data_IF_299591195422
#
_entry.id   IF_299591195422
#
_cell.length_a   1.000
_cell.length_b   1.000
_cell.length_c   1.000
_cell.angle_alpha   90.00
_cell.angle_beta   90.00
_cell.angle_gamma   90.00
#
_symmetry.space_group_name_H-M   'P 1'
#
loop_
_entity.id
_entity.type
_entity.pdbx_description
1 polymer ?
#
# COMPACT_ATOMS: atom_id res chain seq x y z
N UNK A 1 -23.85 -4.32 -5.79
CA UNK A 1 -23.55 -5.01 -4.38
C UNK A 1 -23.41 -4.53 -3.35
N UNK A 2 -23.70 -4.72 -2.01
CA UNK A 2 -23.74 -3.59 -0.79
C UNK A 2 -22.50 -4.26 -0.94
N UNK A 3 -21.07 -2.92 -0.37
CA UNK A 3 -20.27 -3.18 -0.50
C UNK A 3 -19.58 -3.64 1.12
N UNK A 4 -20.48 -3.50 2.05
CA UNK A 4 -20.36 -4.21 3.57
C UNK A 4 -20.08 -5.92 3.69
N UNK A 5 -21.18 -6.38 2.25
CA UNK A 5 -21.32 -8.20 2.31
C UNK A 5 -20.18 -8.69 2.17
N UNK A 6 -19.39 -7.48 0.70
CA UNK A 6 -18.11 -7.93 0.02
C UNK A 6 -16.62 -7.60 0.86
N UNK A 7 -16.80 -6.80 1.82
CA UNK A 7 -15.73 -6.69 3.21
C UNK A 7 -16.31 -7.57 3.81
N UNK A 8 -16.88 -7.62 4.57
CA UNK A 8 -17.75 -8.88 5.64
C UNK A 8 -16.66 -10.37 4.89
N UNK A 9 -17.02 -10.84 3.92
CA UNK A 9 -16.83 -11.72 2.98
C UNK A 9 -15.11 -11.92 2.83
N UNK A 10 -14.76 -11.04 2.67
CA UNK A 10 -13.28 -11.00 2.22
C UNK A 10 -12.50 -10.73 3.47
N UNK A 11 -12.56 -10.42 4.84
CA UNK A 11 -12.12 -10.28 6.11
C UNK A 11 -12.19 -11.96 6.48
N UNK A 12 -13.47 -12.63 6.45
CA UNK A 12 -13.32 -13.50 6.76
C UNK A 12 -12.63 -14.92 5.94
N UNK A 13 -12.42 -14.74 4.72
CA UNK A 13 -11.10 -15.18 3.85
C UNK A 13 -9.88 -15.06 3.95
N UNK A 14 -9.29 -13.67 4.16
CA UNK A 14 -8.17 -13.10 4.34
C UNK A 14 -7.51 -13.78 5.53
N UNK A 15 -8.59 -13.99 6.54
CA UNK A 15 -8.05 -14.10 8.62
C UNK A 15 -8.09 -15.87 8.27
N UNK A 16 -8.31 -16.34 7.06
CA UNK A 16 -8.33 -17.56 7.60
C UNK A 16 -6.78 -18.27 6.52
N UNK A 17 -6.19 -17.93 5.75
CA UNK A 17 -4.79 -17.95 5.31
C UNK A 17 -4.09 -17.17 6.02
N UNK A 18 -3.96 -16.14 6.51
CA UNK A 18 -3.28 -15.65 7.67
C UNK A 18 -3.13 -16.18 8.95
N UNK A 19 -4.49 -16.68 9.31
CA UNK A 19 -4.85 -16.82 10.63
C UNK A 19 -5.41 -18.45 11.08
N UNK A 20 -4.92 -19.70 11.40
CA UNK A 20 -5.39 -20.71 11.99
C UNK A 20 -4.66 -21.42 12.77
N UNK A 21 -4.26 -20.91 14.40
CA UNK A 21 -3.47 -21.17 14.72
C UNK A 21 -2.14 -19.58 15.14
N UNK A 22 -0.99 -19.97 16.24
CA UNK A 22 -0.45 -18.78 16.63
C UNK A 22 0.09 -17.81 15.57
N UNK A 23 0.05 -18.35 14.50
CA UNK A 23 0.62 -17.38 13.22
C UNK A 23 0.01 -17.56 11.65
N UNK A 24 -0.77 -18.67 11.90
CA UNK A 24 -1.20 -19.14 10.58
C UNK A 24 -0.40 -19.87 9.47
N UNK A 25 -0.53 -20.85 8.36
CA UNK A 25 0.11 -22.03 7.59
C UNK A 25 1.48 -20.32 6.56
N UNK A 26 0.66 -19.67 6.29
CA UNK A 26 1.60 -18.78 5.98
C UNK A 26 3.52 -18.94 6.84
N UNK A 27 3.06 -18.28 7.80
CA UNK A 27 4.08 -18.64 8.90
C UNK A 27 4.87 -19.89 9.30
N UNK A 28 3.80 -21.16 8.95
CA UNK A 28 4.26 -22.04 9.01
C UNK A 28 5.60 -22.99 8.17
N UNK A 29 5.48 -22.01 6.58
CA UNK A 29 6.22 -22.07 5.53
C UNK A 29 7.33 -21.69 6.04
N UNK A 30 7.33 -20.59 6.89
CA UNK A 30 8.97 -19.84 6.81
C UNK A 30 8.89 -18.39 6.24
N UNK A 31 7.66 -17.78 6.03
CA UNK A 31 7.66 -16.67 4.85
C UNK A 31 7.70 -15.50 6.13
N UNK A 32 8.63 -14.67 5.76
CA UNK A 32 8.98 -13.32 6.24
C UNK A 32 7.79 -11.96 5.97
N UNK A 33 7.02 -11.52 6.64
CA UNK A 33 6.32 -10.79 6.38
C UNK A 33 6.50 -9.74 7.26
N UNK A 34 7.61 -8.83 7.75
CA UNK A 34 7.81 -7.34 8.75
C UNK A 34 6.75 -6.99 9.65
N UNK A 35 5.64 -6.45 8.15
CA UNK A 35 4.49 -5.52 8.49
C UNK A 35 3.44 -5.33 7.54
N UNK A 36 3.50 -6.69 6.82
CA UNK A 36 2.01 -7.25 5.97
C UNK A 36 1.98 -6.73 4.59
N UNK A 37 3.30 -7.06 4.20
CA UNK A 37 3.51 -7.01 2.62
C UNK A 37 2.40 -7.89 2.35
N UNK A 38 1.86 -9.09 2.42
CA UNK A 38 1.35 -9.96 1.82
C UNK A 38 -0.50 -9.65 2.73
N UNK A 39 -0.13 -9.74 3.85
CA UNK A 39 -1.58 -9.37 4.37
C UNK A 39 -2.48 -8.36 4.58
N UNK A 40 -1.77 -7.02 4.21
CA UNK A 40 -2.38 -5.70 3.43
C UNK A 40 -2.27 -5.10 2.22
N UNK A 41 -0.77 -5.16 1.67
CA UNK A 41 -0.90 -4.78 0.45
C UNK A 41 -1.25 -6.01 -0.80
N UNK A 42 -0.64 -6.89 -1.09
CA UNK A 42 -0.85 -7.54 -1.64
C UNK A 42 -2.52 -8.36 -1.65
N UNK A 43 -3.59 -8.79 -0.16
CA UNK A 43 -4.23 -8.86 -0.32
C UNK A 43 -5.23 -7.91 -0.34
N UNK A 44 -5.05 -6.77 -0.32
CA UNK A 44 -5.92 -5.73 -1.25
C UNK A 44 -5.92 -5.75 -2.53
N UNK A 45 -4.51 -5.31 -2.77
CA UNK A 45 -3.95 -5.21 -4.30
C UNK A 45 -4.69 -6.25 -5.42
N UNK A 46 -4.91 -7.73 -4.80
CA UNK A 46 -5.22 -8.39 -5.55
C UNK A 46 -6.86 -8.96 -5.88
N UNK A 47 -7.41 -8.22 -4.54
CA UNK A 47 -8.70 -8.09 -4.20
C UNK A 47 -9.39 -6.53 -4.96
N UNK A 48 -8.79 -5.28 -5.04
CA UNK A 48 -9.12 -4.31 -5.55
C UNK A 48 -9.19 -4.57 -7.43
N UNK A 49 -8.02 -5.27 -7.66
CA UNK A 49 -7.68 -5.74 -9.16
C UNK A 49 -8.99 -7.23 -9.72
N UNK A 50 -9.15 -8.03 -8.57
CA UNK A 50 -10.60 -8.70 -9.09
C UNK A 50 -11.82 -8.18 -9.00
N UNK A 51 -12.36 -7.28 -8.31
CA UNK A 51 -13.20 -6.39 -8.41
C UNK A 51 -13.51 -5.59 -9.40
N UNK A 52 -11.99 -5.14 -10.09
CA UNK A 52 -11.62 -4.06 -11.15
C UNK A 52 -12.64 -4.46 -12.60
N UNK A 53 -11.91 -5.86 -12.32
CA UNK A 53 -12.14 -6.73 -13.63
C UNK A 53 -13.82 -7.13 -13.52
N UNK A 54 -13.79 -6.99 -12.58
CA UNK A 54 -15.66 -8.19 -12.44
C UNK A 54 -16.76 -6.88 -13.13
N UNK A 55 -16.18 -5.38 -12.17
CA UNK A 55 -17.29 -4.33 -12.45
C UNK A 55 -16.88 -3.90 -13.44
N UNK A 56 -15.57 -4.03 -14.58
CA UNK A 56 -15.51 -3.14 -15.59
C UNK A 56 -15.11 -2.22 -15.59
N UNK A 57 -14.94 -1.11 -16.81
CA UNK A 57 -14.67 0.25 -16.84
C UNK A 57 -15.88 1.45 -16.43
N UNK A 58 -14.95 2.20 -16.04
CA UNK A 58 -16.14 3.73 -15.73
C UNK A 58 -16.89 4.48 -17.18
N UNK A 59 -18.09 4.71 -17.52
CA UNK A 59 -18.09 5.01 -18.83
C UNK A 59 -17.54 6.34 -19.03
N UNK A 60 -17.09 7.20 -17.99
CA UNK A 60 -16.36 8.89 -18.38
C UNK A 60 -14.76 8.68 -18.00
N UNK A 61 -14.45 7.48 -18.28
CA UNK A 61 -12.57 7.46 -17.75
C UNK A 61 -12.10 8.17 -18.01
N UNK A 62 -12.29 9.16 -19.70
CA UNK A 62 -11.39 10.55 -19.96
C UNK A 62 -11.59 11.42 -19.11
N UNK A 63 -12.56 11.20 -18.14
CA UNK A 63 -12.66 12.75 -17.77
C UNK A 63 -12.14 12.81 -15.82
N UNK A 64 -11.72 11.17 -15.60
CA UNK A 64 -11.59 11.38 -14.35
C UNK A 64 -9.94 11.84 -13.81
N UNK A 65 -9.66 13.20 -13.87
CA UNK A 65 -8.94 13.61 -13.25
C UNK A 65 -8.98 14.19 -11.65
N UNK A 66 -8.13 13.82 -11.03
CA UNK A 66 -8.18 13.79 -9.57
C UNK A 66 -9.10 15.71 -9.39
N UNK A 67 -10.02 15.73 -8.65
CA UNK A 67 -10.84 16.62 -8.08
C UNK A 67 -10.30 17.66 -7.22
N UNK A 68 -8.68 17.30 -6.45
CA UNK A 68 -8.03 18.42 -5.95
C UNK A 68 -7.46 17.86 -5.45
N UNK A 69 -6.00 17.93 -6.28
CA UNK A 69 -4.80 17.65 -6.00
C UNK A 69 -3.65 17.51 -4.61
N UNK A 70 -4.12 19.19 -3.83
CA UNK A 70 -3.56 19.36 -2.85
C UNK A 70 -3.82 18.18 -1.44
N UNK A 71 -5.21 18.14 -1.64
CA UNK A 71 -6.00 16.57 -1.43
C UNK A 71 -4.96 15.32 -0.82
N UNK A 72 -4.64 15.10 -2.68
CA UNK A 72 -4.07 13.47 -2.85
C UNK A 72 -2.51 13.99 -2.18
N UNK A 73 -2.12 15.29 -2.22
CA UNK A 73 -0.44 15.34 -1.24
C UNK A 73 -0.89 15.47 0.17
N UNK A 74 -1.95 15.86 0.79
CA UNK A 74 -2.35 16.04 2.27
C UNK A 74 -2.07 14.62 2.49
N UNK A 75 -2.94 13.79 1.98
CA UNK A 75 -3.28 12.45 2.63
C UNK A 75 -2.28 11.45 1.53
N UNK A 76 -1.34 11.75 0.90
CA UNK A 76 0.23 11.15 0.98
C UNK A 76 0.96 11.42 2.05
N UNK A 77 1.18 12.79 2.48
CA UNK A 77 2.02 13.00 3.69
C UNK A 77 1.57 12.41 5.16
N UNK A 78 0.29 12.37 5.31
CA UNK A 78 -0.65 11.84 6.64
C UNK A 78 -0.26 10.10 6.28
N UNK A 79 -0.51 9.47 5.07
CA UNK A 79 0.14 8.01 4.84
C UNK A 79 1.68 8.02 5.14
N UNK A 80 2.12 8.53 4.65
CA UNK A 80 3.68 8.36 4.76
C UNK A 80 3.80 8.75 6.83
N UNK A 81 3.82 9.98 7.02
CA UNK A 81 4.14 9.87 8.38
C UNK A 81 3.54 8.69 9.15
N UNK A 82 2.04 8.18 9.18
CA UNK A 82 1.30 7.19 9.79
C UNK A 82 1.94 5.83 9.50
N UNK A 83 2.78 5.42 8.81
CA UNK A 83 3.43 4.72 7.93
C UNK A 83 4.75 4.15 8.35
N UNK A 84 5.27 5.31 9.15
CA UNK A 84 6.32 5.12 10.76
C UNK A 84 5.61 4.15 12.26
N UNK A 85 4.02 4.46 11.65
CA UNK A 85 3.87 3.70 13.44
C UNK A 85 3.62 2.36 13.15
N UNK A 86 2.86 2.51 11.17
CA UNK A 86 2.70 0.82 10.76
C UNK A 86 4.07 0.08 10.73
N UNK A 87 5.30 0.84 9.91
CA UNK A 87 6.25 -0.63 9.81
C UNK A 87 7.09 -0.65 11.43
N UNK A 88 7.28 0.49 11.99
CA UNK A 88 7.77 0.83 13.08
C UNK A 88 7.41 -0.20 14.34
N UNK A 89 6.22 -0.48 14.17
CA UNK A 89 4.95 -0.26 15.88
C UNK A 89 5.13 -2.03 15.14
N UNK A 90 5.24 -2.49 14.39
CA UNK A 90 4.92 -4.14 14.03
C UNK A 90 6.71 -4.55 14.38
N UNK A 91 7.57 -3.72 15.30
CA UNK A 91 8.83 -4.44 16.34
C UNK A 91 8.47 -4.83 17.18
N UNK A 92 6.85 -4.20 17.98
CA UNK A 92 6.82 -4.62 19.57
C UNK A 92 7.43 -3.85 20.54
N UNK A 93 8.54 -3.03 20.36
CA UNK A 93 9.23 -2.60 21.47
C UNK A 93 10.33 -1.47 20.55
N UNK A 94 10.29 -0.46 21.47
CA UNK A 94 11.15 0.88 21.24
C UNK A 94 13.01 -0.03 21.14
N UNK A 95 13.31 -0.61 20.18
CA UNK A 95 14.76 -1.38 20.22
C UNK A 95 15.23 -0.74 18.62
N UNK A 96 16.17 -1.87 18.56
CA UNK A 96 17.31 -1.24 17.53
C UNK A 96 16.06 -1.70 15.84
N UNK A 97 14.96 -2.65 16.08
CA UNK A 97 14.30 -3.07 14.69
C UNK A 97 13.65 -1.63 14.52
N UNK A 98 12.79 -1.45 15.24
CA UNK A 98 11.88 -0.40 15.35
C UNK A 98 12.92 0.73 14.97
N UNK A 99 14.04 1.57 14.72
CA UNK A 99 14.74 1.96 14.43
C UNK A 99 14.76 2.07 13.28
N UNK A 100 15.39 0.60 12.69
CA UNK A 100 15.91 -0.19 11.53
C UNK A 100 14.68 0.21 10.62
N UNK A 101 13.42 0.03 11.06
CA UNK A 101 11.74 -0.32 10.29
C UNK A 101 11.93 1.10 9.82
N UNK A 102 11.99 1.85 10.84
CA UNK A 102 11.35 3.40 10.69
C UNK A 102 12.33 3.92 9.52
N UNK A 103 13.94 3.65 9.79
CA UNK A 103 14.84 4.35 8.60
C UNK A 103 14.81 4.08 7.53
N UNK A 104 14.28 2.43 7.09
CA UNK A 104 14.00 1.94 6.17
C UNK A 104 12.84 2.65 5.20
N UNK A 105 12.05 2.48 6.50
CA UNK A 105 10.66 3.28 5.62
C UNK A 105 11.04 4.51 5.13
N UNK A 106 11.29 5.49 5.42
CA UNK A 106 11.59 6.82 4.88
C UNK A 106 12.56 6.66 3.09
N UNK A 107 13.96 5.96 3.84
CA UNK A 107 14.75 5.61 2.24
C UNK A 107 14.02 5.16 1.18
N UNK A 108 13.33 4.13 1.77
CA UNK A 108 12.41 3.44 0.51
C UNK A 108 11.55 4.05 -0.21
N UNK A 109 10.54 4.86 0.77
CA UNK A 109 9.69 5.87 0.20
C UNK A 109 10.32 7.10 -0.90
N UNK A 110 11.34 7.70 0.02
CA UNK A 110 12.21 9.01 -0.90
C UNK A 110 12.88 8.11 -2.38
N UNK A 111 13.66 7.15 -2.03
CA UNK A 111 13.85 5.95 -2.96
C UNK A 111 13.22 6.12 -4.27
N UNK A 112 12.18 5.33 -3.99
CA UNK A 112 10.87 4.73 -4.77
C UNK A 112 9.99 6.18 -5.36
N UNK A 113 9.70 7.32 -4.80
CA UNK A 113 9.28 8.36 -5.47
C UNK A 113 10.31 9.22 -6.48
N UNK A 114 11.54 9.50 -5.74
CA UNK A 114 12.66 9.56 -6.77
C UNK A 114 12.72 8.97 -8.20
N UNK A 115 12.74 7.87 -7.96
CA UNK A 115 13.01 6.85 -8.91
C UNK A 115 11.55 6.77 -9.94
N UNK A 116 10.51 6.67 -9.06
CA UNK A 116 8.89 7.35 -10.09
C UNK A 116 8.83 9.11 -11.08
N UNK A 117 9.65 9.46 -10.32
CA UNK A 117 9.44 11.30 -10.47
C UNK A 117 10.74 10.79 -11.78
N UNK A 118 12.00 10.43 -12.06
CA UNK A 118 12.84 9.94 -13.10
C UNK A 118 12.36 9.49 -13.95
N UNK A 119 11.68 8.14 -13.60
CA UNK A 119 10.84 7.23 -15.00
C UNK A 119 9.68 8.35 -15.70
N UNK A 120 9.04 9.10 -14.99
CA UNK A 120 8.32 10.06 -15.66
C UNK A 120 8.66 11.21 -16.53
N UNK A 121 9.89 11.21 -15.88
CA UNK A 121 10.31 12.65 -17.12
C UNK A 121 11.46 11.83 -18.33
N UNK A 122 11.77 10.64 -17.68
CA UNK A 122 12.27 10.11 -19.28
C UNK A 122 11.03 9.71 -19.84
N UNK A 123 10.17 9.13 -19.91
CA UNK A 123 8.65 8.62 -20.43
C UNK A 123 7.76 9.87 -20.81
N UNK A 124 7.34 10.09 -20.10
CA UNK A 124 6.05 11.66 -20.21
C UNK A 124 6.35 12.85 -20.17
N UNK A 125 7.92 13.53 -20.09
CA UNK A 125 8.91 14.08 -20.40
C UNK A 125 8.95 15.19 -19.50
N UNK A 126 7.55 15.28 -18.47
CA UNK A 126 7.64 15.91 -17.05
C UNK A 126 7.23 15.30 -15.87
N UNK A 127 7.21 15.59 -14.59
CA UNK A 127 7.03 14.96 -13.60
C UNK A 127 6.44 15.70 -12.86
N UNK A 128 5.25 14.89 -12.41
CA UNK A 128 3.67 15.23 -11.79
C UNK A 128 3.67 15.11 -10.62
N UNK A 129 3.16 15.78 -9.66
CA UNK A 129 2.76 15.58 -8.41
C UNK A 129 2.01 14.28 -7.66
N UNK A 130 1.19 13.60 -8.62
CA UNK A 130 0.37 12.44 -8.59
C UNK A 130 1.51 10.98 -8.49
N UNK A 131 2.32 11.37 -9.50
CA UNK A 131 3.74 10.82 -9.73
C UNK A 131 4.56 10.41 -8.74
N UNK A 132 4.51 11.58 -8.19
CA UNK A 132 5.83 11.48 -7.29
C UNK A 132 5.13 11.24 -5.62
N UNK A 133 3.94 11.59 -5.67
CA UNK A 133 3.35 10.69 -4.09
C UNK A 133 2.45 9.06 -4.50
N UNK A 134 2.59 8.79 -5.76
CA UNK A 134 2.17 7.31 -6.41
C UNK A 134 3.57 6.68 -5.96
N UNK A 135 4.68 7.07 -6.15
CA UNK A 135 5.79 6.56 -6.45
C UNK A 135 6.32 6.33 -4.33
N UNK A 136 6.16 7.73 -3.85
CA UNK A 136 6.74 7.40 -2.50
C UNK A 136 5.56 6.25 -1.66
N UNK A 137 4.39 6.32 -2.16
CA UNK A 137 3.26 5.05 -1.61
C UNK A 137 3.73 3.59 -2.11
N UNK A 138 3.90 3.60 -3.42
CA UNK A 138 5.06 2.70 -4.04
C UNK A 138 6.61 2.11 -3.06
N UNK A 139 6.87 2.74 -3.02
CA UNK A 139 8.33 2.45 -1.85
C UNK A 139 7.63 2.35 -0.12
N UNK A 140 6.63 2.38 0.25
CA UNK A 140 5.76 2.16 1.73
C UNK A 140 5.70 0.79 1.95
#
# INVERSE_FOLDING_TARGET
MPSSLLCGFWRCVSRSATGSGAAGWIAEMGAKDFAGGTVVHISSGTSALALASLLGERKHRAESFPSNLPFVILGGGILWLGWTGFNGGSAFAANGDCALAVATTYVAAAAAMVMWVTVERILDGAPTSIGAMSGAVAGL
#
